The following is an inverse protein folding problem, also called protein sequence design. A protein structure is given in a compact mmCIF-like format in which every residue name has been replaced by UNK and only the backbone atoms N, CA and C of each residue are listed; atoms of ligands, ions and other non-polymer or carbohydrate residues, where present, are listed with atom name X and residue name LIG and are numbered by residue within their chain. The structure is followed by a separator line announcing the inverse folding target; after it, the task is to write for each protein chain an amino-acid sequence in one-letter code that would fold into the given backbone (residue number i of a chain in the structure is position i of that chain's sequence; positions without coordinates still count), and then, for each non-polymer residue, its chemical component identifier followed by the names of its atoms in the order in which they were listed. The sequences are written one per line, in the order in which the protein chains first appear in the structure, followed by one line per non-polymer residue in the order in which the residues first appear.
data_IF_044862660996
#
_entry.id   IF_044862660996
#
_cell.length_a   1.000
_cell.length_b   1.000
_cell.length_c   1.000
_cell.angle_alpha   90.00
_cell.angle_beta   90.00
_cell.angle_gamma   90.00
#
_symmetry.space_group_name_H-M   'P 1'
#
loop_
_entity.id
_entity.type
_entity.pdbx_description
1 polymer ?
#
# COMPACT_ATOMS: atom_id res chain seq x y z
N UNK A 1 16.34 22.26 -4.72
CA UNK A 1 15.11 20.92 -4.27
C UNK A 1 14.19 21.01 -4.66
N UNK A 2 13.51 19.40 -4.80
CA UNK A 2 12.54 19.24 -5.31
C UNK A 2 11.63 18.82 -4.15
N UNK A 3 10.15 19.09 -4.17
CA UNK A 3 9.86 18.62 -2.92
C UNK A 3 8.93 16.97 -3.57
N UNK A 4 9.28 16.05 -2.85
CA UNK A 4 8.58 14.81 -2.95
C UNK A 4 7.13 14.75 -2.37
N UNK A 5 6.02 14.68 -2.95
CA UNK A 5 4.71 14.40 -2.64
C UNK A 5 4.12 13.16 -2.53
N UNK A 6 3.79 12.45 -1.83
CA UNK A 6 2.78 11.46 -1.75
C UNK A 6 1.38 11.63 -1.65
N UNK A 7 1.10 10.94 -3.23
CA UNK A 7 -0.66 11.08 -2.97
C UNK A 7 -0.77 10.07 -1.78
N UNK A 8 -2.18 10.45 -1.09
CA UNK A 8 -2.79 9.50 -0.28
C UNK A 8 -3.61 8.98 -1.11
N UNK A 9 -3.01 7.25 -0.65
CA UNK A 9 -3.45 5.73 -1.74
C UNK A 9 -4.75 5.54 -0.53
N UNK A 10 -5.93 4.78 -1.29
CA UNK A 10 -6.73 4.37 -0.20
C UNK A 10 -6.20 2.54 -0.77
N UNK A 11 -6.78 1.69 0.30
CA UNK A 11 -6.01 0.56 0.04
C UNK A 11 -7.43 -0.50 -0.92
N UNK A 12 -6.81 -1.48 -1.73
CA UNK A 12 -7.88 -1.90 -2.49
C UNK A 12 -8.95 -2.42 -1.29
N UNK A 13 -8.30 -3.00 -0.43
CA UNK A 13 -9.44 -3.79 0.84
C UNK A 13 -9.26 -3.39 1.98
N UNK A 14 -10.57 -3.35 2.75
CA UNK A 14 -10.52 -3.19 3.59
C UNK A 14 -10.25 -4.18 5.07
N UNK A 15 -10.20 -5.27 4.28
CA UNK A 15 -9.20 -6.28 4.96
C UNK A 15 -8.95 -7.82 4.62
N UNK A 16 -8.06 -8.71 4.99
CA UNK A 16 -7.99 -10.08 4.24
C UNK A 16 -6.46 -9.79 3.13
N UNK A 17 -5.60 -8.36 3.58
CA UNK A 17 -4.09 -8.16 2.62
C UNK A 17 -5.09 -7.44 1.48
N UNK A 18 -4.84 -6.12 1.51
CA UNK A 18 -5.05 -5.58 0.41
C UNK A 18 -3.61 -4.97 -0.23
N UNK A 19 -3.89 -4.02 -1.50
CA UNK A 19 -2.66 -3.20 -1.53
C UNK A 19 -2.91 -1.49 -2.26
N UNK A 20 -2.42 -1.39 -1.66
CA UNK A 20 -2.39 0.34 -2.29
C UNK A 20 -1.36 1.20 -2.92
N UNK A 21 -1.23 1.77 -4.04
CA UNK A 21 -0.31 2.19 -4.87
C UNK A 21 -0.03 3.53 -4.97
N UNK A 22 0.70 4.10 -4.32
CA UNK A 22 1.13 5.23 -3.86
C UNK A 22 1.78 6.11 -5.40
N UNK A 23 0.91 7.59 -5.43
CA UNK A 23 1.24 8.06 -6.57
C UNK A 23 2.83 9.01 -6.01
N UNK A 24 3.74 8.95 -6.25
CA UNK A 24 4.94 10.36 -6.19
C UNK A 24 4.59 11.21 -7.24
N UNK A 25 4.50 12.07 -6.87
CA UNK A 25 4.72 13.79 -7.88
C UNK A 25 5.61 14.41 -7.50
N UNK A 26 6.73 15.10 -8.76
CA UNK A 26 7.49 16.00 -8.28
C UNK A 26 7.29 17.23 -8.18
N UNK A 27 7.54 18.21 -6.99
CA UNK A 27 7.35 19.09 -7.65
C UNK A 27 8.02 20.72 -6.88
N UNK A 28 8.21 21.32 -7.73
CA UNK A 28 8.94 22.42 -6.98
C UNK A 28 8.67 22.82 -6.22
N UNK A 29 9.68 24.13 -5.38
CA UNK A 29 8.87 24.75 -4.13
C UNK A 29 7.78 26.27 -4.63
N UNK A 30 8.02 26.26 -5.97
CA UNK A 30 7.06 27.03 -6.17
C UNK A 30 5.56 26.51 -6.75
N UNK A 31 5.65 25.13 -6.58
CA UNK A 31 4.15 24.47 -6.81
C UNK A 31 4.26 24.14 -8.32
N UNK A 32 5.04 23.99 -9.37
CA UNK A 32 5.26 23.56 -10.25
C UNK A 32 5.44 22.29 -10.40
N UNK A 33 4.52 21.33 -11.37
CA UNK A 33 4.55 19.31 -10.95
C UNK A 33 5.75 19.73 -12.45
N UNK A 34 6.60 18.82 -12.19
CA UNK A 34 7.92 18.09 -12.99
C UNK A 34 7.17 17.14 -13.43
N UNK A 35 7.87 16.11 -14.59
CA UNK A 35 7.31 15.48 -15.15
C UNK A 35 8.11 14.06 -14.36
N UNK A 36 7.61 13.14 -14.14
CA UNK A 36 7.95 11.93 -13.10
C UNK A 36 9.62 11.70 -13.32
N UNK A 37 10.20 11.74 -14.59
CA UNK A 37 11.41 11.41 -15.44
C UNK A 37 12.57 11.92 -14.80
N UNK A 38 12.22 13.44 -14.18
CA UNK A 38 13.15 14.38 -14.35
C UNK A 38 13.34 14.18 -12.36
N UNK A 39 12.86 13.54 -11.64
CA UNK A 39 12.78 13.71 -10.60
C UNK A 39 13.93 12.11 -9.91
N UNK A 40 14.66 12.39 -9.31
CA UNK A 40 15.77 11.21 -8.79
C UNK A 40 15.29 10.16 -7.70
N UNK A 41 15.29 9.05 -8.51
CA UNK A 41 14.23 7.86 -8.75
C UNK A 41 15.07 7.52 -7.21
N UNK A 42 16.05 7.97 -6.28
CA UNK A 42 16.83 7.64 -4.99
C UNK A 42 15.85 7.32 -4.10
N UNK A 43 14.81 8.45 -4.00
CA UNK A 43 13.91 8.21 -3.09
C UNK A 43 12.35 8.13 -3.00
N UNK A 44 12.05 7.41 -4.24
CA UNK A 44 10.69 6.70 -4.72
C UNK A 44 10.54 5.14 -3.85
N UNK A 45 9.28 6.04 -2.70
CA UNK A 45 8.92 4.36 -1.74
C UNK A 45 8.45 3.35 -2.68
N UNK A 46 8.26 2.19 -2.49
CA UNK A 46 7.70 1.38 -3.44
C UNK A 46 6.48 1.63 -3.51
N UNK A 47 6.18 1.54 -4.75
CA UNK A 47 4.91 2.38 -5.83
C UNK A 47 4.03 1.32 -5.02
N UNK A 48 4.07 0.18 -4.75
CA UNK A 48 2.88 -0.41 -4.36
C UNK A 48 3.29 -1.07 -3.11
N UNK A 49 2.63 -1.08 -1.68
CA UNK A 49 2.64 -1.53 -0.19
C UNK A 49 1.60 -2.08 -0.63
N UNK A 50 1.34 -3.45 0.34
CA UNK A 50 0.15 -3.67 1.52
C UNK A 50 0.18 -3.57 1.90
N UNK A 51 -1.54 -3.34 2.59
CA UNK A 51 -2.75 -2.72 3.83
C UNK A 51 -3.49 -3.79 4.26
N UNK A 52 -4.10 -3.42 4.71
CA UNK A 52 -5.10 -4.52 5.58
C UNK A 52 -4.93 -5.82 5.49
N UNK A 53 -4.34 -6.27 6.25
CA UNK A 53 -3.58 -7.69 6.68
C UNK A 53 -4.69 -8.06 7.36
N UNK A 54 -4.93 -7.53 8.20
CA UNK A 54 -6.49 -8.45 9.14
C UNK A 54 -7.46 -9.22 8.50
N UNK A 55 -7.63 -10.55 8.95
CA UNK A 55 -8.54 -10.99 8.34
C UNK A 55 -9.79 -10.59 8.17
N UNK A 56 -10.91 -11.05 7.45
CA UNK A 56 -11.53 -10.12 7.06
C UNK A 56 -12.81 -11.11 8.25
N UNK A 57 -14.04 -9.95 8.65
CA UNK A 57 -14.93 -10.57 9.54
C UNK A 57 -15.62 -11.90 8.73
N UNK A 58 -15.92 -12.62 9.07
CA UNK A 58 -16.31 -14.35 8.23
C UNK A 58 -15.38 -14.92 7.98
N UNK A 59 -13.79 -14.76 8.17
CA UNK A 59 -13.05 -16.22 7.34
C UNK A 59 -12.94 -16.87 8.72
N UNK A 60 -14.10 -18.09 9.31
CA UNK A 60 -13.52 -19.03 9.68
C UNK A 60 -12.99 -19.85 9.41
N UNK A 61 -11.89 -20.45 9.83
CA UNK A 61 -11.04 -21.25 9.56
C UNK A 61 -11.24 -22.66 10.57
N UNK A 62 -11.33 -23.44 9.24
CA UNK A 62 -11.79 -24.47 10.05
C UNK A 62 -11.09 -25.64 10.34
N UNK A 63 -10.71 -25.55 11.52
CA UNK A 63 -9.80 -26.50 12.18
C UNK A 63 -9.91 -27.83 12.43
N UNK A 64 -9.60 -29.21 11.48
CA UNK A 64 -9.63 -30.59 12.21
C UNK A 64 -9.02 -30.64 13.25
N UNK A 65 -9.65 -30.97 14.19
CA UNK A 65 -9.55 -31.73 15.82
C UNK A 65 -8.83 -32.98 15.48
N UNK A 66 -7.93 -33.77 15.90
CA UNK A 66 -7.58 -34.79 16.11
C UNK A 66 -8.87 -35.94 16.58
N UNK A 67 -9.25 -36.86 16.41
CA UNK A 67 -10.45 -37.95 17.13
C UNK A 67 -9.49 -38.43 17.58
N UNK A 68 -10.56 -38.68 18.78
CA UNK A 68 -10.48 -39.05 20.23
C UNK A 68 -10.99 -40.40 19.66
N UNK A 69 -10.67 -41.56 19.83
CA UNK A 69 -11.28 -42.49 19.92
C UNK A 69 -12.12 -42.69 21.36
N UNK A 70 -13.42 -43.39 21.79
CA UNK A 70 -13.80 -43.60 23.28
C UNK A 70 -13.47 -45.27 23.12
#
# INVERSE_FOLDING_TARGET
MLIVRQCPATCTQTCGGGRRTRQVLCQRPNGQRLNNYNCDILDKPTDMEQCNLQPCPGSASWHRRPWKPV
#
